data_IF_932307018293
#
_entry.id   IF_932307018293
#
_cell.length_a   1.000
_cell.length_b   1.000
_cell.length_c   1.000
_cell.angle_alpha   90.00
_cell.angle_beta   90.00
_cell.angle_gamma   90.00
#
_symmetry.space_group_name_H-M   'P 1'
#
loop_
_entity.id
_entity.type
_entity.pdbx_description
1 polymer ?
#
# COMPACT_ATOMS: atom_id res chain seq x y z
N UNK A 1 -19.29 -3.37 -35.51
CA UNK A 1 -18.77 -3.89 -34.55
C UNK A 1 -18.31 -2.92 -33.27
N UNK A 2 -19.46 -2.42 -32.15
CA UNK A 2 -18.95 -0.90 -30.98
C UNK A 2 -17.98 -1.54 -30.35
N UNK A 3 -17.46 -0.24 -30.16
CA UNK A 3 -16.39 -0.40 -29.02
C UNK A 3 -17.10 -0.99 -28.02
N UNK A 4 -16.43 -1.69 -26.91
CA UNK A 4 -16.54 -2.35 -25.54
C UNK A 4 -16.75 -1.37 -25.03
N UNK A 5 -17.55 -0.95 -24.24
CA UNK A 5 -17.91 -0.20 -23.17
C UNK A 5 -16.88 0.11 -22.14
N UNK A 6 -16.29 0.94 -21.94
CA UNK A 6 -15.89 1.26 -21.08
C UNK A 6 -14.36 1.91 -21.06
N UNK A 7 -13.66 2.57 -22.09
CA UNK A 7 -12.45 2.94 -22.46
C UNK A 7 -12.20 4.26 -21.67
N UNK A 8 -11.24 3.97 -20.49
CA UNK A 8 -10.81 4.71 -19.66
C UNK A 8 -9.40 5.44 -20.18
N UNK A 9 -9.17 5.85 -21.28
CA UNK A 9 -7.78 6.26 -22.25
C UNK A 9 -6.59 7.48 -20.76
N UNK A 10 -7.72 7.92 -19.80
CA UNK A 10 -7.00 8.85 -18.75
C UNK A 10 -6.59 8.23 -17.74
N UNK A 11 -7.06 7.19 -17.84
CA UNK A 11 -7.43 6.35 -16.51
C UNK A 11 -8.08 7.40 -15.11
N UNK A 12 -8.98 8.36 -15.85
CA UNK A 12 -9.90 8.70 -14.62
C UNK A 12 -11.02 8.14 -14.09
N UNK A 13 -11.57 6.95 -13.84
CA UNK A 13 -12.16 6.26 -13.18
C UNK A 13 -11.46 5.13 -12.48
N UNK A 14 -10.33 4.56 -12.88
CA UNK A 14 -9.44 4.10 -11.92
C UNK A 14 -8.95 4.93 -11.10
N UNK A 15 -8.45 6.02 -11.34
CA UNK A 15 -7.43 6.84 -10.06
C UNK A 15 -8.78 7.32 -9.27
N UNK A 16 -10.11 7.39 -9.53
CA UNK A 16 -10.76 7.62 -8.76
C UNK A 16 -11.66 6.52 -7.80
N UNK A 17 -11.72 5.38 -8.38
CA UNK A 17 -11.65 3.92 -7.32
C UNK A 17 -10.11 3.97 -6.76
N UNK A 18 -9.15 4.08 -6.68
CA UNK A 18 -7.89 3.88 -5.77
C UNK A 18 -7.71 4.52 -4.94
N UNK A 19 -8.64 5.97 -5.33
CA UNK A 19 -8.63 7.17 -3.93
C UNK A 19 -9.92 7.16 -3.14
N UNK A 20 -11.04 5.95 -3.25
CA UNK A 20 -11.91 5.87 -2.70
C UNK A 20 -12.25 4.37 -2.41
N UNK A 21 -11.47 3.45 -2.67
CA UNK A 21 -11.48 2.01 -2.45
C UNK A 21 -10.11 1.07 -2.63
N UNK A 22 -10.60 -0.02 -1.80
CA UNK A 22 -8.84 -0.81 -2.13
C UNK A 22 -8.97 -1.74 -3.13
N UNK A 23 -8.36 -1.71 -3.89
CA UNK A 23 -8.57 -2.90 -4.94
C UNK A 23 -8.05 -4.21 -4.05
N UNK A 24 -8.92 -4.91 -4.08
CA UNK A 24 -8.85 -6.65 -3.64
C UNK A 24 -8.37 -7.73 -4.34
N UNK A 25 -8.64 -7.16 -5.88
CA UNK A 25 -8.57 -8.44 -6.62
C UNK A 25 -7.79 -7.71 -8.16
N UNK A 26 -6.92 -8.22 -8.64
CA UNK A 26 -6.72 -7.69 -10.00
C UNK A 26 -6.00 -9.74 -11.08
N UNK A 27 -6.54 -9.35 -11.89
CA UNK A 27 -6.54 -10.48 -12.78
C UNK A 27 -6.54 -10.24 -14.31
N UNK A 28 -5.06 -10.71 -15.01
CA UNK A 28 -5.22 -10.25 -16.64
C UNK A 28 -5.91 -11.62 -17.10
N UNK A 29 -6.20 -11.27 -18.54
CA UNK A 29 -7.37 -12.44 -18.88
C UNK A 29 -6.88 -12.30 -20.78
N UNK A 30 -7.21 -13.36 -21.41
CA UNK A 30 -7.19 -12.65 -23.06
C UNK A 30 -7.78 -11.47 -23.24
N UNK A 31 -7.45 -10.36 -23.56
CA UNK A 31 -8.31 -9.66 -23.96
C UNK A 31 -8.61 -8.13 -23.17
N UNK A 32 -8.04 -8.67 -21.65
CA UNK A 32 -7.91 -7.30 -20.84
C UNK A 32 -7.47 -7.91 -19.57
N UNK A 33 -7.84 -6.81 -18.63
CA UNK A 33 -7.35 -7.47 -17.04
C UNK A 33 -8.59 -6.85 -16.55
N UNK A 34 -9.19 -7.45 -15.26
CA UNK A 34 -10.55 -7.29 -14.45
C UNK A 34 -9.95 -6.76 -12.97
N UNK A 35 -9.96 -5.96 -12.90
CA UNK A 35 -9.63 -5.28 -11.31
C UNK A 35 -11.42 -5.02 -10.09
N UNK A 36 -11.17 -5.56 -9.00
CA UNK A 36 -12.12 -5.99 -8.12
C UNK A 36 -11.54 -4.70 -7.29
N UNK A 37 -12.44 -4.01 -6.85
CA UNK A 37 -13.07 -2.39 -5.68
C UNK A 37 -13.59 -2.89 -5.06
N UNK A 38 -12.83 -2.95 -3.43
CA UNK A 38 -13.82 -3.07 -2.10
C UNK A 38 -14.01 -2.14 -1.51
N UNK A 39 -15.29 -1.29 -1.45
CA UNK A 39 -15.48 0.16 -0.78
C UNK A 39 -14.90 0.02 0.69
N UNK A 40 -14.18 0.70 1.57
CA UNK A 40 -14.22 1.04 3.00
C UNK A 40 -13.29 2.96 3.25
N UNK A 41 -13.76 3.08 3.89
CA UNK A 41 -13.89 4.34 4.62
C UNK A 41 -12.47 3.72 5.48
N UNK A 42 -11.06 3.99 5.73
CA UNK A 42 -10.11 3.80 6.96
C UNK A 42 -9.19 5.22 6.15
N UNK A 43 -9.64 6.18 7.45
CA UNK A 43 -8.87 7.42 7.97
C UNK A 43 -7.37 7.47 8.36
N UNK A 44 -6.38 7.65 7.51
CA UNK A 44 -5.07 7.70 8.11
C UNK A 44 -5.31 8.36 9.58
N UNK A 45 -4.67 7.64 10.67
CA UNK A 45 -4.30 8.37 11.62
C UNK A 45 -3.00 9.02 12.02
N UNK A 46 -2.71 10.22 12.83
CA UNK A 46 -1.66 10.94 12.27
C UNK A 46 -0.55 10.06 13.02
N UNK A 47 0.61 9.90 13.01
CA UNK A 47 1.84 9.07 13.31
C UNK A 47 3.32 9.87 13.25
N UNK A 48 4.23 9.74 14.24
CA UNK A 48 5.22 10.37 14.20
C UNK A 48 5.53 10.08 12.95
N UNK A 49 6.06 11.54 12.34
CA UNK A 49 6.79 11.30 11.26
C UNK A 49 8.16 10.17 10.52
N UNK A 50 7.88 9.16 10.00
CA UNK A 50 9.03 8.32 9.45
C UNK A 50 9.29 8.95 8.01
N UNK A 51 11.00 8.85 7.82
CA UNK A 51 11.07 10.25 6.22
C UNK A 51 12.04 8.87 5.68
N UNK A 52 11.86 8.41 4.46
CA UNK A 52 12.34 7.65 3.88
C UNK A 52 12.81 8.55 2.11
N UNK A 53 14.38 8.20 2.36
CA UNK A 53 15.39 8.76 1.44
C UNK A 53 15.22 10.68 1.31
N UNK A 54 14.56 10.85 2.58
CA UNK A 54 14.35 12.80 2.57
C UNK A 54 13.55 13.60 1.47
N UNK A 55 12.85 12.27 0.69
CA UNK A 55 12.06 12.71 -0.31
C UNK A 55 10.36 12.20 -0.01
N UNK A 56 10.24 11.06 0.58
CA UNK A 56 8.60 10.98 1.40
C UNK A 56 9.09 10.78 2.47
N UNK A 57 7.83 10.89 3.33
CA UNK A 57 7.44 10.51 4.43
C UNK A 57 6.37 10.12 4.91
N UNK A 58 5.25 8.86 5.55
CA UNK A 58 4.88 8.33 6.55
C UNK A 58 4.12 9.50 7.47
N UNK A 59 3.45 9.81 7.15
CA UNK A 59 2.31 10.98 8.24
C UNK A 59 1.47 10.85 9.31
N UNK A 60 0.83 9.29 8.47
CA UNK A 60 -0.47 8.20 9.12
C UNK A 60 -0.56 7.33 8.32
N UNK A 61 -1.35 6.38 9.64
CA UNK A 61 -1.68 5.25 8.39
C UNK A 61 -3.15 5.03 9.20
N UNK A 62 -3.81 4.10 8.65
CA UNK A 62 -4.78 3.23 9.47
C UNK A 62 -5.20 1.50 8.70
N UNK A 63 -5.20 1.30 9.75
CA UNK A 63 -6.02 -0.60 9.14
C UNK A 63 -7.86 -0.44 9.01
N UNK A 64 -8.10 -1.32 8.18
CA UNK A 64 -9.76 -1.35 8.18
C UNK A 64 -9.78 -2.02 9.64
N UNK A 65 -11.29 -2.13 10.52
CA UNK A 65 -11.72 -2.01 11.51
C UNK A 65 -12.48 -3.73 11.44
N UNK A 66 -12.27 -4.66 12.46
CA UNK A 66 -12.92 -5.81 12.58
C UNK A 66 -12.04 -6.98 12.63
N UNK A 67 -12.09 -8.02 12.64
CA UNK A 67 -11.35 -9.40 12.62
C UNK A 67 -10.62 -9.39 11.44
N UNK A 68 -9.39 -10.13 11.13
CA UNK A 68 -8.74 -10.16 9.77
C UNK A 68 -8.17 -11.72 9.69
N UNK A 69 -9.11 -12.51 9.00
CA UNK A 69 -9.02 -14.17 9.06
C UNK A 69 -7.80 -14.97 7.97
N UNK A 70 -7.59 -15.32 7.60
CA UNK A 70 -6.88 -16.24 7.14
C UNK A 70 -7.46 -16.23 5.39
N UNK A 71 -6.79 -16.20 4.24
CA UNK A 71 -7.64 -16.34 3.05
C UNK A 71 -8.57 -15.22 2.81
N UNK A 72 -8.38 -13.92 3.88
CA UNK A 72 -8.97 -12.88 3.64
C UNK A 72 -7.97 -11.47 3.28
N UNK A 73 -8.44 -10.39 3.57
CA UNK A 73 -7.73 -9.06 2.89
C UNK A 73 -7.42 -8.17 4.15
N UNK A 74 -6.74 -7.89 4.74
CA UNK A 74 -6.21 -6.82 5.48
C UNK A 74 -6.07 -5.67 4.59
N UNK A 75 -7.47 -4.51 5.23
CA UNK A 75 -7.25 -2.79 3.90
C UNK A 75 -6.20 -1.92 4.69
N UNK A 76 -5.25 -1.46 4.00
CA UNK A 76 -4.62 -0.48 4.75
C UNK A 76 -4.86 1.22 3.81
N UNK A 77 -4.83 1.95 4.52
CA UNK A 77 -4.84 3.23 4.15
C UNK A 77 -3.31 3.70 5.07
N UNK A 78 -2.44 4.56 3.74
CA UNK A 78 -1.34 4.75 3.91
C UNK A 78 -1.23 6.58 3.71
N UNK A 79 -0.76 7.36 4.71
CA UNK A 79 -0.75 8.90 4.38
C UNK A 79 0.80 8.79 4.14
N UNK A 80 1.17 9.44 2.59
CA UNK A 80 2.67 9.35 2.35
C UNK A 80 2.61 11.19 1.86
N UNK A 81 3.16 11.85 2.29
CA UNK A 81 3.84 13.48 2.26
C UNK A 81 5.18 13.52 1.34
N UNK A 82 5.06 14.11 0.00
CA UNK A 82 6.13 14.39 -0.42
C UNK A 82 7.02 15.49 0.08
N UNK A 83 8.27 15.30 0.20
CA UNK A 83 9.14 16.36 0.58
C UNK A 83 9.88 17.01 -0.06
N UNK A 84 10.20 16.25 -1.18
CA UNK A 84 10.62 17.11 -2.03
C UNK A 84 10.11 16.81 -3.57
N UNK A 85 10.89 17.63 -4.65
CA UNK A 85 10.30 16.58 -6.09
C UNK A 85 11.35 14.92 -5.82
N UNK A 86 11.07 14.38 -6.91
CA UNK A 86 11.38 12.82 -7.03
C UNK A 86 11.07 12.49 -8.95
N UNK A 87 12.66 12.85 -9.02
CA UNK A 87 13.03 12.48 -10.84
C UNK A 87 12.94 10.75 -10.97
N UNK A 88 12.16 10.27 -10.46
CA UNK A 88 12.10 8.76 -10.28
C UNK A 88 10.88 8.41 -9.81
N UNK A 89 10.36 7.37 -10.14
CA UNK A 89 9.20 6.73 -9.63
C UNK A 89 9.88 5.30 -8.22
N UNK A 90 9.06 5.63 -7.38
CA UNK A 90 9.25 4.24 -6.51
C UNK A 90 8.14 3.68 -6.02
N UNK A 91 8.51 2.30 -5.70
CA UNK A 91 7.79 1.41 -5.19
C UNK A 91 7.22 1.44 -3.88
N UNK A 92 6.13 1.29 -2.92
CA UNK A 92 5.67 0.79 -1.75
C UNK A 92 5.74 -0.23 -1.86
N UNK A 93 5.99 -0.70 -0.25
CA UNK A 93 5.94 -2.28 0.36
C UNK A 93 5.10 -2.05 1.38
N UNK A 94 4.44 -3.36 1.85
CA UNK A 94 3.64 -3.62 3.20
C UNK A 94 3.96 -5.09 2.94
N UNK A 95 4.66 -5.29 4.65
CA UNK A 95 4.95 -6.87 5.22
C UNK A 95 4.35 -6.90 5.92
N UNK A 96 3.44 -7.83 6.10
CA UNK A 96 3.76 -8.63 7.31
C UNK A 96 4.35 -9.77 8.03
N UNK A 97 4.95 -9.96 9.23
CA UNK A 97 5.47 -10.74 9.72
C UNK A 97 5.55 -11.05 10.82
N UNK A 98 5.85 -12.38 11.45
CA UNK A 98 5.30 -13.39 12.67
C UNK A 98 6.60 -12.65 13.77
N UNK A 99 6.54 -13.00 14.87
CA UNK A 99 7.25 -12.62 16.08
C UNK A 99 8.82 -12.90 15.38
N UNK A 100 9.04 -13.96 14.99
CA UNK A 100 10.47 -14.63 14.40
C UNK A 100 10.89 -13.70 13.12
N UNK A 101 10.18 -12.91 12.23
CA UNK A 101 10.38 -12.05 11.31
C UNK A 101 10.31 -12.94 10.06
N UNK A 102 9.81 -13.74 10.08
CA UNK A 102 8.71 -14.02 8.40
C UNK A 102 8.05 -13.98 8.16
N UNK A 103 7.92 -13.53 6.77
CA UNK A 103 7.04 -13.03 6.04
C UNK A 103 6.19 -13.83 5.25
N UNK A 104 4.73 -13.47 6.18
CA UNK A 104 3.42 -14.28 5.60
C UNK A 104 2.61 -13.66 4.62
N UNK A 105 2.85 -12.63 4.30
CA UNK A 105 2.04 -11.59 3.22
C UNK A 105 3.32 -10.26 2.93
N UNK A 106 2.88 -9.73 1.50
CA UNK A 106 3.31 -9.01 0.88
C UNK A 106 2.53 -7.66 -0.28
N UNK A 107 2.41 -6.58 -0.04
CA UNK A 107 2.44 -6.33 -1.14
C UNK A 107 2.85 -4.86 -1.42
N UNK A 108 2.99 -5.06 -2.80
CA UNK A 108 4.26 -4.21 -3.46
C UNK A 108 3.86 -3.34 -4.65
N UNK A 109 3.01 -1.98 -4.45
CA UNK A 109 2.85 -1.62 -5.71
C UNK A 109 3.48 0.51 -6.04
N UNK A 110 3.10 0.71 -7.13
CA UNK A 110 3.37 2.05 -7.21
C UNK A 110 1.48 2.73 -6.84
N UNK A 111 2.28 3.73 -5.77
CA UNK A 111 0.76 4.60 -5.16
C UNK A 111 -0.56 4.39 -6.15
N UNK A 112 -1.54 4.11 -5.14
CA UNK A 112 -2.90 4.13 -6.41
C UNK A 112 -2.62 3.00 -7.51
N UNK A 113 -2.04 2.15 -6.82
CA UNK A 113 -1.83 1.26 -8.08
C UNK A 113 -1.19 1.39 -9.47
N UNK A 114 -0.63 2.16 -9.30
CA UNK A 114 0.68 3.29 -10.50
C UNK A 114 -0.23 4.36 -11.13
N UNK A 115 -1.44 4.47 -10.98
CA UNK A 115 -2.08 5.82 -11.54
C UNK A 115 -1.60 6.84 -10.82
N UNK A 116 -0.82 7.03 -9.32
CA UNK A 116 -0.23 8.28 -8.76
C UNK A 116 1.16 7.85 -8.62
N UNK A 117 1.97 7.83 -9.82
CA UNK A 117 3.54 7.93 -9.59
C UNK A 117 4.20 9.13 -8.89
N UNK A 118 5.19 8.67 -8.22
CA UNK A 118 5.53 9.29 -7.18
C UNK A 118 6.22 10.60 -8.27
N UNK A 119 6.79 10.50 -9.05
CA UNK A 119 7.27 11.64 -10.45
C UNK A 119 6.83 12.71 -10.08
N UNK A 120 5.16 12.35 -10.04
CA UNK A 120 4.27 13.35 -10.35
C UNK A 120 4.24 14.45 -8.95
N UNK A 121 4.18 13.70 -7.96
CA UNK A 121 3.38 14.37 -6.55
C UNK A 121 5.11 15.87 -5.93
N UNK A 122 3.86 16.76 -5.86
CA UNK A 122 4.52 18.04 -5.55
C UNK A 122 4.99 18.06 -3.89
N UNK A 123 6.13 18.64 -3.75
CA UNK A 123 6.71 18.75 -2.32
C UNK A 123 5.24 19.82 -1.44
N UNK A 124 5.24 18.99 -0.33
CA UNK A 124 4.25 18.89 0.97
C UNK A 124 2.90 18.47 0.27
N UNK A 125 2.65 17.83 -0.98
CA UNK A 125 1.73 17.13 -1.59
C UNK A 125 1.45 15.66 -0.30
N UNK A 126 0.43 15.34 -0.28
CA UNK A 126 -0.09 14.03 0.83
C UNK A 126 -0.67 13.43 -0.18
N UNK A 127 -0.52 12.11 -0.69
CA UNK A 127 -1.07 10.83 -1.04
C UNK A 127 -1.66 10.38 -0.09
N UNK A 128 -2.61 9.82 -0.28
CA UNK A 128 -3.23 8.78 0.23
C UNK A 128 -3.42 7.34 -0.25
N UNK A 129 -2.78 6.43 -0.33
CA UNK A 129 -2.39 4.93 -0.57
C UNK A 129 -3.04 4.00 -0.11
N UNK A 130 -4.14 3.19 -0.94
CA UNK A 130 -5.06 2.41 -0.50
C UNK A 130 -4.52 0.98 -0.82
N UNK A 131 -3.97 0.06 0.42
CA UNK A 131 -3.28 -1.10 0.36
C UNK A 131 -4.63 -2.29 0.92
N UNK A 132 -4.84 -3.14 -0.40
CA UNK A 132 -5.39 -4.62 0.34
C UNK A 132 -4.44 -5.65 -0.01
N UNK A 133 -3.48 -5.71 1.42
CA UNK A 133 -2.99 -7.17 1.66
C UNK A 133 -3.54 -8.11 2.29
N UNK A 134 -3.47 -9.29 0.48
CA UNK A 134 -3.97 -10.45 0.64
C UNK A 134 -3.10 -11.27 1.80
N UNK A 135 -4.15 -12.12 2.19
CA UNK A 135 -3.81 -12.97 3.52
C UNK A 135 -3.69 -14.12 3.33
N UNK A 136 -2.61 -14.97 3.05
CA UNK A 136 -2.50 -16.57 2.56
C UNK A 136 -3.52 -17.36 3.42
N UNK A 137 -4.28 -18.44 3.35
CA UNK A 137 -4.45 -19.50 3.94
C UNK A 137 -4.13 -20.43 4.41
N UNK A 138 -2.85 -20.31 4.31
CA UNK A 138 -2.04 -20.77 6.03
C UNK A 138 -1.83 -19.68 6.97
N UNK A 139 -1.76 -19.03 6.71
CA UNK A 139 -1.29 -17.57 7.71
C UNK A 139 -2.75 -18.50 9.01
N UNK A 140 -1.27 -18.64 10.00
CA UNK A 140 -1.69 -19.12 11.52
C UNK A 140 -2.47 -17.88 12.15
N UNK A 141 -3.16 -17.86 12.91
CA UNK A 141 -3.99 -17.06 14.05
C UNK A 141 -3.24 -16.72 14.96
N UNK A 142 -2.98 -15.39 15.37
CA UNK A 142 -1.76 -14.49 16.22
C UNK A 142 -1.63 -13.29 15.43
N UNK A 143 -0.23 -12.48 16.60
CA UNK A 143 0.06 -11.85 16.23
C UNK A 143 0.94 -11.50 15.11
N UNK A 144 1.60 -10.43 14.43
CA UNK A 144 1.81 -9.71 13.35
C UNK A 144 2.39 -8.44 13.24
N UNK A 145 3.64 -8.14 12.84
CA UNK A 145 4.20 -7.30 12.48
C UNK A 145 3.73 -6.61 11.51
N UNK A 146 3.00 -5.54 11.31
CA UNK A 146 2.90 -4.90 9.97
C UNK A 146 3.96 -3.69 10.08
N UNK A 147 5.00 -3.51 8.64
CA UNK A 147 5.67 -2.65 8.01
C UNK A 147 5.67 -1.86 6.97
N UNK A 148 6.24 -1.23 6.32
CA UNK A 148 6.03 -0.30 5.19
C UNK A 148 7.29 0.39 5.17
N UNK A 149 7.53 0.48 3.62
CA UNK A 149 8.76 1.04 3.18
C UNK A 149 8.65 1.53 1.69
N UNK A 150 10.22 1.78 0.96
CA UNK A 150 9.63 2.00 -0.70
C UNK A 150 11.10 1.65 -0.64
N UNK A 151 11.01 1.27 -2.33
CA UNK A 151 11.94 1.07 -3.04
C UNK A 151 12.11 1.40 -4.52
N UNK A 152 13.45 1.26 -5.18
CA UNK A 152 13.49 1.58 -6.60
C UNK A 152 13.52 0.17 -7.17
N UNK A 153 12.70 -0.08 -8.11
CA UNK A 153 12.28 -1.31 -8.43
C UNK A 153 13.26 -1.81 -9.34
N UNK A 154 14.34 -0.52 -9.83
CA UNK A 154 15.15 -0.95 -11.44
C UNK A 154 16.63 -1.50 -10.24
N UNK A 155 16.34 -1.16 -9.60
CA UNK A 155 17.52 -2.35 -8.18
C UNK A 155 17.56 -2.75 -7.36
N UNK A 156 16.32 -2.58 -6.59
CA UNK A 156 15.91 -3.04 -6.09
C UNK A 156 15.93 -2.40 -4.31
N UNK A 157 16.67 -1.10 -4.35
CA UNK A 157 17.33 -0.51 -3.26
C UNK A 157 16.60 0.01 -2.48
N UNK A 158 16.42 -0.19 -1.19
CA UNK A 158 15.54 0.60 -0.74
C UNK A 158 15.69 1.64 0.03
N UNK A 159 15.00 2.38 0.30
CA UNK A 159 15.10 3.75 0.31
C UNK A 159 15.50 3.91 2.43
N UNK A 160 16.58 4.45 2.72
CA UNK A 160 16.68 4.62 4.10
C UNK A 160 15.59 5.16 4.98
N UNK A 161 15.32 4.47 6.13
CA UNK A 161 14.28 5.27 6.95
C UNK A 161 14.60 5.42 8.43
N UNK A 162 13.99 7.07 8.88
CA UNK A 162 14.99 7.83 9.50
C UNK A 162 13.63 8.64 10.27
N UNK A 163 13.42 8.27 11.83
CA UNK A 163 12.27 9.11 12.23
C UNK A 163 12.06 7.68 13.75
N UNK A 164 10.45 8.11 14.27
CA UNK A 164 10.46 7.31 15.53
C UNK A 164 9.78 5.67 15.22
N UNK A 165 9.71 4.84 15.13
CA UNK A 165 9.11 3.20 15.25
C UNK A 165 10.24 3.09 13.97
N UNK A 166 11.05 4.03 12.77
CA UNK A 166 11.51 3.37 12.38
C UNK A 166 12.67 2.39 11.95
N UNK A 167 12.35 1.60 11.32
CA UNK A 167 14.11 0.46 10.78
C UNK A 167 14.80 1.07 9.89
N UNK A 168 15.81 0.60 9.94
CA UNK A 168 16.74 0.83 8.80
C UNK A 168 16.36 1.18 7.27
N UNK A 169 15.35 0.83 6.99
CA UNK A 169 14.67 0.57 5.45
C UNK A 169 13.06 0.57 5.64
N UNK A 170 12.18 0.54 6.84
CA UNK A 170 11.20 0.40 7.00
C UNK A 170 10.53 0.97 7.84
N UNK A 171 9.65 1.81 8.08
CA UNK A 171 8.78 1.97 9.05
C UNK A 171 7.90 0.76 9.84
N UNK A 172 7.66 1.08 10.92
CA UNK A 172 7.09 -0.18 11.79
C UNK A 172 5.35 0.24 12.23
N UNK A 173 4.16 -0.04 11.22
CA UNK A 173 3.24 0.43 11.42
C UNK A 173 2.47 0.20 12.65
N UNK A 174 2.85 -1.39 13.71
CA UNK A 174 2.38 -1.86 14.51
C UNK A 174 1.99 -3.31 15.07
N UNK A 175 0.84 -3.62 15.54
CA UNK A 175 0.56 -5.08 15.49
C UNK A 175 -0.75 -5.11 14.57
N UNK A 176 -0.92 -6.25 14.11
CA UNK A 176 -2.75 -7.07 13.99
C UNK A 176 -2.88 -7.66 14.29
N UNK A 177 -3.86 -7.98 14.60
CA UNK A 177 -4.44 -9.74 14.93
C UNK A 177 -4.72 -10.64 14.21
N UNK A 178 -4.51 -11.72 13.57
CA UNK A 178 -5.17 -12.40 12.63
C UNK A 178 -5.95 -13.55 13.89
N UNK A 179 -7.25 -13.79 13.23
CA UNK A 179 -8.16 -14.49 14.33
C UNK A 179 -8.25 -15.62 13.34
N UNK A 180 -8.55 -17.06 14.28
CA UNK A 180 -9.36 -18.44 13.57
C UNK A 180 -10.31 -18.42 12.76
N UNK A 181 -9.87 -18.72 11.71
CA UNK A 181 -11.24 -19.11 10.63
C UNK A 181 -12.65 -19.31 11.41
#
# INVERSE_FOLDING_TARGET
YGDPVGYDPQHELERWLHQRAFRAFHGDYVGGSLDLFVQGEIVPSSVAEVRFGDVIALSGFGTGAGEHVPAGTLPLALAWRALRPMGRDYTAFVHLLDGEGKLWAQADSQPQGGTRPTSLWQPGETVIDRVALPLGAELPPGEYRLQAGWYQLADMQRLPAVGEGSLPDRAQLGLVTIAAP
#
